data_IF_804728601452
#
_entry.id   IF_804728601452
#
_cell.length_a   1.000
_cell.length_b   1.000
_cell.length_c   1.000
_cell.angle_alpha   90.00
_cell.angle_beta   90.00
_cell.angle_gamma   90.00
#
_symmetry.space_group_name_H-M   'P 1'
#
loop_
_entity.id
_entity.type
_entity.pdbx_description
1 polymer ?
#
# COMPACT_ATOMS: atom_id res chain seq x y z
N UNK A 1 10.76 15.16 -2.00
CA UNK A 1 9.45 14.99 -2.09
C UNK A 1 9.61 13.53 -1.47
N UNK A 2 10.18 12.73 -1.06
CA UNK A 2 9.96 11.27 -0.09
C UNK A 2 10.05 12.12 1.21
N UNK A 3 10.00 13.07 1.62
CA UNK A 3 9.87 13.47 2.82
C UNK A 3 8.61 13.68 2.84
N UNK A 4 7.66 13.82 1.40
CA UNK A 4 6.84 14.62 1.97
C UNK A 4 5.52 12.92 1.74
N UNK A 5 6.44 12.21 1.75
CA UNK A 5 5.31 10.62 1.30
C UNK A 5 5.78 9.76 2.96
N UNK A 6 4.99 10.01 3.71
CA UNK A 6 5.52 9.70 4.89
C UNK A 6 3.97 9.15 5.95
N UNK A 7 4.13 8.03 6.32
CA UNK A 7 3.03 8.02 7.16
C UNK A 7 3.55 7.92 8.68
N UNK A 8 2.58 8.04 9.43
CA UNK A 8 3.05 7.92 10.95
C UNK A 8 2.09 7.42 11.67
N UNK A 9 2.62 6.05 12.09
CA UNK A 9 1.54 5.14 12.51
C UNK A 9 2.44 5.08 14.29
N UNK A 10 1.19 5.01 15.22
CA UNK A 10 1.58 5.48 16.29
C UNK A 10 2.85 6.40 16.64
N UNK A 11 2.93 6.88 16.35
CA UNK A 11 4.53 8.21 16.50
C UNK A 11 5.84 7.48 15.31
N UNK A 12 5.69 6.49 14.92
CA UNK A 12 6.57 6.07 13.92
C UNK A 12 6.06 6.32 12.75
N UNK A 13 7.83 6.74 11.88
CA UNK A 13 7.77 7.51 10.99
C UNK A 13 7.67 5.87 9.85
N UNK A 14 6.88 5.76 8.73
CA UNK A 14 6.81 5.21 7.61
C UNK A 14 6.66 5.36 6.44
N UNK A 15 7.73 4.71 5.62
CA UNK A 15 8.20 5.61 4.07
C UNK A 15 7.60 4.60 3.45
N UNK A 16 6.67 4.86 2.47
CA UNK A 16 6.15 4.08 1.55
C UNK A 16 6.84 3.22 0.52
N UNK A 17 8.08 4.12 0.39
CA UNK A 17 8.56 3.45 -0.67
C UNK A 17 9.50 2.30 -0.09
N UNK A 18 9.71 2.42 0.99
CA UNK A 18 10.79 0.91 1.42
C UNK A 18 9.77 -0.13 1.72
N UNK A 19 8.32 -0.04 1.98
CA UNK A 19 7.39 -0.81 1.95
C UNK A 19 6.92 -1.59 0.33
N UNK A 20 6.82 -0.31 -0.58
CA UNK A 20 6.50 -0.50 -1.87
C UNK A 20 7.71 -1.47 -2.49
N UNK A 21 8.96 -1.65 -1.93
CA UNK A 21 9.87 -1.94 -2.97
C UNK A 21 10.02 -3.61 -2.35
N UNK A 22 9.47 -3.38 -1.08
CA UNK A 22 9.16 -4.56 0.06
C UNK A 22 8.21 -5.95 -1.30
N UNK A 23 6.95 -4.89 -1.48
CA UNK A 23 5.75 -5.57 -2.05
C UNK A 23 6.47 -5.95 -3.54
N UNK A 24 7.29 -5.19 -4.31
CA UNK A 24 7.60 -5.24 -5.37
C UNK A 24 8.56 -6.60 -6.07
N UNK A 25 8.99 -6.87 -4.80
CA UNK A 25 10.27 -7.90 -4.51
C UNK A 25 8.96 -9.56 -4.71
N UNK A 26 7.92 -9.14 -4.43
CA UNK A 26 7.32 -10.54 -5.06
C UNK A 26 6.97 -10.93 -5.81
N UNK A 27 6.95 -11.76 -6.10
CA UNK A 27 6.82 -12.58 -7.77
C UNK A 27 5.34 -12.12 -8.57
N UNK A 28 4.20 -11.74 -7.57
CA UNK A 28 2.80 -11.85 -8.15
C UNK A 28 2.71 -10.56 -8.05
N UNK A 29 3.42 -9.69 -7.56
CA UNK A 29 3.08 -7.65 -7.62
C UNK A 29 3.90 -6.98 -8.91
N UNK A 30 3.21 -7.03 -9.43
CA UNK A 30 3.85 -5.89 -10.59
C UNK A 30 3.90 -4.40 -10.25
N UNK A 31 3.37 -4.19 -9.42
CA UNK A 31 3.48 -2.60 -8.96
C UNK A 31 2.54 -2.74 -7.89
N UNK A 32 3.49 -1.62 -6.61
CA UNK A 32 2.40 -1.39 -5.22
C UNK A 32 2.73 -0.02 -5.26
N UNK A 33 1.45 0.49 -4.69
CA UNK A 33 1.66 2.11 -3.78
C UNK A 33 1.12 2.08 -2.15
N UNK A 34 1.97 2.94 -1.31
CA UNK A 34 1.26 2.78 -0.12
C UNK A 34 0.72 3.91 0.24
N UNK A 35 -0.30 3.94 0.78
CA UNK A 35 -0.72 5.39 1.67
C UNK A 35 -1.03 5.42 2.52
N UNK A 36 -1.49 6.53 3.34
CA UNK A 36 -1.62 6.88 4.42
C UNK A 36 -2.94 7.10 5.11
N UNK A 37 -3.60 6.31 5.63
CA UNK A 37 -5.26 7.29 5.29
C UNK A 37 -4.97 7.83 7.50
N UNK A 38 -6.00 8.21 7.57
CA UNK A 38 -6.18 8.76 9.24
C UNK A 38 -6.71 7.45 9.86
N UNK A 39 -6.60 7.09 11.48
CA UNK A 39 -6.99 5.91 12.15
C UNK A 39 -7.35 6.44 13.28
N UNK A 40 -8.13 6.47 14.01
CA UNK A 40 -8.22 7.33 15.76
C UNK A 40 -7.61 6.15 16.37
N UNK A 41 -7.28 5.09 16.45
CA UNK A 41 -6.17 5.03 17.21
C UNK A 41 -4.81 4.83 16.83
N UNK A 42 -4.36 5.22 15.78
CA UNK A 42 -3.02 4.88 15.34
C UNK A 42 -2.06 6.11 14.73
N UNK A 43 -3.12 7.23 14.75
CA UNK A 43 -3.06 8.23 13.66
C UNK A 43 -3.30 8.29 12.68
N UNK A 44 -2.28 7.16 12.01
CA UNK A 44 -2.52 6.65 10.19
C UNK A 44 -1.98 5.51 10.40
N UNK A 45 -2.78 4.71 9.79
CA UNK A 45 -2.34 2.95 9.44
C UNK A 45 -2.47 3.23 7.46
N UNK A 46 -1.14 2.16 7.65
CA UNK A 46 -0.67 2.00 5.84
C UNK A 46 -1.90 1.37 5.28
N UNK A 47 -2.07 2.00 4.11
CA UNK A 47 -2.52 0.82 2.66
C UNK A 47 -2.10 0.54 1.55
N UNK A 48 -1.52 -0.71 0.97
CA UNK A 48 -1.37 -0.71 0.38
C UNK A 48 -1.87 -1.48 -0.85
N UNK A 49 -1.61 -0.43 -1.93
CA UNK A 49 -2.87 -0.77 -3.63
C UNK A 49 -1.80 -1.58 -3.95
N UNK A 50 -1.96 -2.76 -4.57
CA UNK A 50 -1.32 -3.89 -5.13
C UNK A 50 -1.87 -3.89 -6.91
N UNK A 51 -0.90 -4.29 -7.71
CA UNK A 51 -1.29 -4.19 -8.94
C UNK A 51 -0.46 -6.06 -8.99
N UNK A 52 -1.47 -6.79 -9.92
CA UNK A 52 -0.88 -7.75 -9.79
C UNK A 52 -0.18 -8.26 -11.17
N UNK A 53 0.49 -8.81 -11.11
CA UNK A 53 1.37 -9.68 -12.24
C UNK A 53 0.48 -10.27 -13.23
N UNK A 54 -0.43 -9.96 -14.66
CA UNK A 54 -1.00 -10.84 -14.92
C UNK A 54 -0.46 -12.43 -15.37
N UNK A 55 0.79 -12.52 -15.40
CA UNK A 55 1.56 -13.97 -15.72
C UNK A 55 1.24 -14.75 -14.39
N UNK A 56 0.93 -14.20 -13.24
CA UNK A 56 1.33 -15.13 -11.58
C UNK A 56 -0.32 -15.32 -11.38
N UNK A 57 -0.63 -15.52 -10.62
CA UNK A 57 -1.72 -16.23 -9.34
C UNK A 57 -1.34 -14.82 -8.63
N UNK A 58 -2.92 -14.64 -8.54
CA UNK A 58 -3.27 -13.22 -7.90
C UNK A 58 -3.05 -13.67 -6.17
N UNK A 59 -2.24 -12.96 -5.69
CA UNK A 59 -2.02 -13.28 -3.81
C UNK A 59 -2.95 -12.78 -3.11
N UNK A 60 -3.02 -13.48 -2.19
CA UNK A 60 -4.51 -13.13 -0.76
C UNK A 60 -3.81 -12.16 -0.23
N UNK A 61 -4.59 -11.20 0.58
CA UNK A 61 -4.42 -10.35 1.68
C UNK A 61 -3.79 -11.01 2.48
N UNK A 62 -4.03 -12.13 2.93
CA UNK A 62 -2.93 -12.61 4.01
C UNK A 62 -1.77 -12.97 3.44
N UNK A 63 -1.91 -13.73 2.33
CA UNK A 63 -0.09 -14.05 1.68
C UNK A 63 0.91 -12.80 1.90
N UNK A 64 0.10 -11.63 1.49
CA UNK A 64 1.61 -10.56 1.36
C UNK A 64 1.73 -9.78 2.54
N UNK A 65 0.82 -9.62 3.37
CA UNK A 65 0.82 -9.98 4.70
C UNK A 65 1.88 -10.33 5.19
N UNK A 66 1.75 -11.62 5.20
CA UNK A 66 2.65 -12.15 5.54
C UNK A 66 4.34 -12.15 4.91
N UNK A 67 4.13 -11.98 3.69
CA UNK A 67 5.64 -11.52 3.26
C UNK A 67 6.27 -10.29 3.97
N UNK A 68 5.37 -9.07 3.57
CA UNK A 68 6.19 -8.09 4.64
C UNK A 68 6.39 -8.04 5.97
N UNK A 69 5.76 -8.93 6.57
CA UNK A 69 6.08 -9.46 8.26
C UNK A 69 7.09 -9.81 8.50
N UNK A 70 7.81 -10.79 7.36
CA UNK A 70 9.14 -11.51 7.37
C UNK A 70 10.55 -10.73 6.48
N UNK A 71 9.72 -9.39 6.49
CA UNK A 71 10.89 -8.55 5.88
C UNK A 71 11.03 -7.17 6.45
N UNK A 72 9.98 -6.31 7.21
CA UNK A 72 9.88 -5.38 7.89
C UNK A 72 9.54 -5.65 9.34
N UNK A 73 9.88 -4.27 10.15
CA UNK A 73 9.56 -4.19 10.98
C UNK A 73 7.94 -4.10 11.44
N UNK A 74 7.78 -5.10 12.14
CA UNK A 74 6.14 -4.56 12.27
C UNK A 74 4.98 -3.47 12.42
N UNK A 75 5.12 -2.71 12.93
CA UNK A 75 4.70 -1.17 12.48
C UNK A 75 4.70 -0.50 11.22
N UNK A 76 5.77 -1.04 9.99
CA UNK A 76 5.67 -0.35 8.69
C UNK A 76 4.60 -1.79 7.59
N UNK A 77 4.25 -2.74 8.51
CA UNK A 77 3.34 -3.76 7.69
C UNK A 77 2.20 -2.75 7.46
N UNK A 78 1.65 -2.78 6.29
CA UNK A 78 0.28 -2.25 5.87
C UNK A 78 -0.68 -3.07 6.84
N UNK A 79 -1.96 -2.19 7.01
CA UNK A 79 -2.91 -2.64 7.67
C UNK A 79 -3.70 -3.29 6.95
N UNK A 80 -3.80 -2.34 5.59
CA UNK A 80 -4.82 -3.58 4.34
C UNK A 80 -4.07 -3.34 3.09
N UNK A 81 -4.26 -4.36 2.48
CA UNK A 81 -3.73 -4.56 1.12
C UNK A 81 -4.74 -4.66 -0.06
N UNK A 82 -5.05 -3.94 -0.79
CA UNK A 82 -6.12 -3.72 -1.91
C UNK A 82 -5.32 -3.92 -3.24
N UNK A 83 -5.87 -5.13 -3.91
CA UNK A 83 -5.48 -6.09 -4.92
C UNK A 83 -6.06 -5.73 -5.91
N UNK A 84 -5.22 -5.54 -7.43
CA UNK A 84 -6.16 -5.36 -8.07
C UNK A 84 -5.28 -5.43 -9.68
N UNK A 85 -6.03 -5.68 -10.76
CA UNK A 85 -4.87 -5.89 -12.11
C UNK A 85 -4.78 -4.92 -12.76
N UNK A 86 -5.00 -3.23 -12.22
CA UNK A 86 -4.64 -2.12 -12.54
C UNK A 86 -4.80 -1.15 -11.34
N UNK A 87 -3.59 -0.31 -11.35
CA UNK A 87 -3.95 1.11 -10.59
C UNK A 87 -3.46 2.40 -11.61
N UNK A 88 -4.45 3.51 -11.03
CA UNK A 88 -4.34 4.62 -11.69
C UNK A 88 -2.91 5.40 -12.12
N UNK A 89 -2.71 5.24 -13.33
CA UNK A 89 -0.94 6.45 -13.08
C UNK A 89 -1.15 7.68 -13.50
N UNK A 90 -0.21 8.43 -13.48
CA UNK A 90 0.09 9.61 -13.83
C UNK A 90 0.92 9.59 -15.32
N UNK A 91 0.61 10.62 -16.10
CA UNK A 91 1.19 10.55 -17.52
C UNK A 91 2.26 9.81 -17.53
N UNK A 92 3.36 10.47 -16.66
CA UNK A 92 4.99 9.83 -16.40
C UNK A 92 4.82 8.48 -16.05
N UNK A 93 4.04 7.66 -15.86
CA UNK A 93 3.65 6.15 -15.30
C UNK A 93 4.05 5.76 -13.86
N UNK A 94 3.57 7.01 -12.83
CA UNK A 94 4.35 6.60 -11.45
C UNK A 94 2.63 6.49 -11.41
N UNK A 95 2.11 5.37 -9.73
CA UNK A 95 0.84 5.24 -9.08
C UNK A 95 0.04 6.88 -8.99
N UNK A 96 -0.73 7.17 -8.93
CA UNK A 96 -1.01 8.15 -8.63
C UNK A 96 -2.12 8.04 -7.40
N UNK A 97 -0.85 8.44 -6.71
CA UNK A 97 -1.54 8.37 -5.09
C UNK A 97 -2.86 9.30 -4.51
N UNK A 98 -2.89 10.46 -5.26
CA UNK A 98 -3.72 11.48 -5.06
C UNK A 98 -5.38 10.70 -5.66
N UNK A 99 -5.46 9.84 -6.48
CA UNK A 99 -6.59 9.46 -6.79
C UNK A 99 -7.00 8.36 -5.76
N UNK A 100 -6.01 7.40 -5.69
CA UNK A 100 -6.13 6.12 -4.54
C UNK A 100 -6.68 7.01 -3.13
N UNK A 101 -6.13 7.86 -2.70
CA UNK A 101 -6.41 8.63 -1.44
C UNK A 101 -7.89 9.14 -1.11
N UNK A 102 -8.39 9.61 -2.72
CA UNK A 102 -9.42 9.93 -2.78
C UNK A 102 -10.36 8.63 -3.00
N UNK A 103 -9.67 7.86 -3.48
CA UNK A 103 -10.79 6.58 -3.44
C UNK A 103 -11.09 5.99 -2.10
N UNK A 104 -9.79 5.87 -1.17
CA UNK A 104 -9.70 5.52 0.23
C UNK A 104 -10.94 5.89 0.78
N UNK A 105 -11.16 7.77 0.46
CA UNK A 105 -11.65 8.34 1.69
C UNK A 105 -13.64 8.12 1.38
N UNK A 106 -13.50 7.55 0.28
CA UNK A 106 -14.97 7.08 -0.58
C UNK A 106 -15.70 5.89 0.51
N UNK A 107 -17.00 6.76 1.24
CA UNK A 107 -17.71 5.70 2.01
C UNK A 107 -17.90 4.31 1.72
N UNK A 108 -18.07 4.62 0.38
CA UNK A 108 -18.55 3.05 -0.55
C UNK A 108 -17.00 2.49 -0.49
N UNK A 109 -16.13 2.62 -0.66
CA UNK A 109 -14.70 2.03 -0.26
C UNK A 109 -13.95 1.73 0.73
N UNK A 110 -14.43 1.96 1.64
CA UNK A 110 -14.38 2.26 3.23
C UNK A 110 -14.98 1.24 4.31
N UNK A 111 -16.47 0.85 3.50
CA UNK A 111 -17.22 0.46 4.34
C UNK A 111 -16.88 -1.31 3.51
N UNK A 112 -16.06 -1.41 2.40
CA UNK A 112 -16.15 -2.80 1.94
C UNK A 112 -14.77 -3.95 3.14
#
# INVERSE_FOLDING_TARGET
DRKKDMVIVSGYNVYPREVELCLEEHPSVALAAVIGIADPLYSEVGVAYVMTNPRAESPSEEALREWCKTRLANYKVPKRFVIRGELPLLPIGKVDKQALKREAASPGVRSA
#
